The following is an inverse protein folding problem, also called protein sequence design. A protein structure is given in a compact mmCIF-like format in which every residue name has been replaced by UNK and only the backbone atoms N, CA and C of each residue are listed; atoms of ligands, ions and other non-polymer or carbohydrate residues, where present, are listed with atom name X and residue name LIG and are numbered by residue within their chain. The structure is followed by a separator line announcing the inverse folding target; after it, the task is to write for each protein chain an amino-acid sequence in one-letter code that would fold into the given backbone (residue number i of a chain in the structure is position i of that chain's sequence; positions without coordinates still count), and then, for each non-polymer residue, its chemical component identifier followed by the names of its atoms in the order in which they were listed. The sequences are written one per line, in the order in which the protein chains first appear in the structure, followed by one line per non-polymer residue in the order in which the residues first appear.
data_IF_009454086830
#
_entry.id   IF_009454086830
#
_cell.length_a   1.000
_cell.length_b   1.000
_cell.length_c   1.000
_cell.angle_alpha   90.00
_cell.angle_beta   90.00
_cell.angle_gamma   90.00
#
_symmetry.space_group_name_H-M   'P 1'
#
loop_
_entity.id
_entity.type
_entity.pdbx_description
1 polymer ?
#
# COMPACT_ATOMS: atom_id res chain seq x y z
N UNK A 1 -7.09 -25.73 0.89
CA UNK A 1 -7.34 -23.82 0.61
C UNK A 1 -6.12 -23.08 0.01
N UNK A 2 -6.25 -22.35 -0.60
CA UNK A 2 -5.43 -21.41 -1.10
C UNK A 2 -4.66 -20.46 -0.39
N UNK A 3 -5.80 -19.79 -0.29
CA UNK A 3 -5.43 -18.36 0.58
C UNK A 3 -4.40 -18.80 1.59
N UNK A 4 -5.02 -19.72 3.07
CA UNK A 4 -4.06 -19.80 3.82
C UNK A 4 -2.22 -20.34 3.64
N UNK A 5 -2.39 -21.16 2.57
CA UNK A 5 -1.34 -21.35 2.09
C UNK A 5 -0.32 -20.35 1.29
N UNK A 6 -0.95 -19.43 1.02
CA UNK A 6 -0.32 -18.22 0.43
C UNK A 6 0.19 -17.37 1.58
N UNK A 7 -0.50 -16.94 2.44
CA UNK A 7 -0.55 -16.52 3.15
C UNK A 7 0.61 -16.50 4.47
N UNK A 8 1.03 -18.11 4.34
CA UNK A 8 1.55 -18.74 5.75
C UNK A 8 3.25 -18.61 4.74
N UNK A 9 3.32 -18.33 3.53
CA UNK A 9 4.59 -18.78 2.52
C UNK A 9 4.39 -17.13 2.15
N UNK A 10 3.92 -15.89 2.69
CA UNK A 10 4.05 -14.98 2.47
C UNK A 10 4.62 -14.62 3.81
N UNK A 11 4.53 -14.58 4.61
CA UNK A 11 4.84 -14.74 6.33
C UNK A 11 6.42 -15.68 6.24
N UNK A 12 6.68 -16.54 5.87
CA UNK A 12 7.54 -17.26 6.07
C UNK A 12 8.90 -16.47 5.19
N UNK A 13 8.36 -15.32 3.94
CA UNK A 13 9.36 -15.24 3.39
C UNK A 13 9.76 -13.83 3.93
N UNK A 14 9.18 -13.00 4.82
CA UNK A 14 9.23 -11.42 5.31
C UNK A 14 10.54 -11.51 5.74
N UNK A 15 11.29 -12.88 6.71
CA UNK A 15 12.70 -12.29 6.75
C UNK A 15 13.91 -12.45 6.21
N UNK A 16 13.61 -13.12 4.81
CA UNK A 16 14.64 -13.38 3.74
C UNK A 16 14.93 -11.88 3.28
N UNK A 17 16.46 -11.99 3.57
CA UNK A 17 17.51 -10.43 3.50
C UNK A 17 16.95 -10.18 2.33
N UNK A 18 16.81 -10.26 0.64
CA UNK A 18 16.18 -9.60 -0.53
C UNK A 18 14.66 -9.15 -0.10
N UNK A 19 13.67 -9.42 0.87
CA UNK A 19 12.35 -9.48 1.11
C UNK A 19 12.35 -8.14 1.84
N UNK A 20 13.04 -8.37 3.39
CA UNK A 20 13.47 -7.17 4.39
C UNK A 20 14.21 -6.05 4.10
N UNK A 21 15.01 -6.28 2.34
CA UNK A 21 15.93 -5.59 2.53
C UNK A 21 14.48 -4.46 2.01
N UNK A 22 13.87 -4.73 0.93
CA UNK A 22 12.85 -3.88 0.20
C UNK A 22 12.15 -2.69 1.46
N UNK A 23 11.47 -3.67 2.60
CA UNK A 23 10.96 -3.21 3.87
C UNK A 23 12.12 -1.95 4.50
N UNK A 24 13.11 -2.45 4.53
CA UNK A 24 14.19 -1.28 5.05
C UNK A 24 14.20 0.00 4.05
N UNK A 25 14.16 -0.55 2.79
CA UNK A 25 14.66 0.78 2.09
C UNK A 25 13.57 1.48 1.73
N UNK A 26 12.24 1.15 1.94
CA UNK A 26 10.97 1.96 2.09
C UNK A 26 11.17 2.77 3.33
N UNK A 27 11.27 1.84 4.64
CA UNK A 27 11.61 3.16 5.94
C UNK A 27 12.81 3.93 5.76
N UNK A 28 14.00 3.86 4.97
CA UNK A 28 14.86 5.01 4.99
C UNK A 28 14.81 5.52 3.97
N UNK A 29 14.28 5.32 2.88
CA UNK A 29 13.40 6.05 1.96
C UNK A 29 12.52 7.19 2.56
N UNK A 30 11.36 6.88 3.20
CA UNK A 30 10.34 7.49 3.76
C UNK A 30 11.04 8.30 5.07
N UNK A 31 12.02 8.36 5.56
CA UNK A 31 12.68 8.75 6.97
C UNK A 31 14.06 9.79 6.21
N UNK A 32 14.44 9.40 4.98
CA UNK A 32 15.53 10.41 4.42
C UNK A 32 14.08 11.84 3.49
N UNK A 33 13.47 11.61 3.10
CA UNK A 33 12.57 12.44 2.38
C UNK A 33 12.00 13.01 3.43
N UNK A 34 11.49 12.57 4.27
CA UNK A 34 10.74 12.97 6.16
C UNK A 34 11.50 14.50 6.33
N UNK A 35 13.01 13.81 6.72
CA UNK A 35 13.79 14.73 7.02
C UNK A 35 14.63 16.12 5.92
N UNK A 36 14.80 15.70 4.48
CA UNK A 36 14.78 16.37 3.49
C UNK A 36 13.34 17.78 3.07
N UNK A 37 12.08 17.12 3.53
CA UNK A 37 10.82 18.00 3.71
C UNK A 37 11.15 19.06 4.45
N UNK A 38 11.23 18.52 6.35
CA UNK A 38 11.26 19.07 6.78
C UNK A 38 12.77 20.22 7.14
N UNK A 39 13.52 19.98 6.67
CA UNK A 39 14.27 20.76 6.38
C UNK A 39 14.44 22.09 5.11
N UNK A 40 14.12 21.43 4.21
CA UNK A 40 13.20 22.47 3.36
C UNK A 40 12.15 23.52 3.73
N UNK A 41 11.23 23.22 4.32
CA UNK A 41 10.05 23.25 5.30
C UNK A 41 10.56 24.49 6.52
N UNK A 42 11.71 23.82 7.22
CA UNK A 42 12.42 24.82 7.87
C UNK A 42 13.01 26.44 7.39
N UNK A 43 13.39 25.72 6.23
CA UNK A 43 14.54 26.73 5.42
C UNK A 43 13.53 27.77 4.64
N UNK A 44 12.82 27.46 4.30
CA UNK A 44 11.85 28.10 3.63
C UNK A 44 11.03 29.31 4.57
N UNK A 45 10.84 28.64 5.89
CA UNK A 45 9.89 29.21 6.65
C UNK A 45 11.21 30.96 7.42
N UNK A 46 12.32 30.56 7.29
CA UNK A 46 13.34 31.20 7.84
C UNK A 46 13.54 32.11 6.36
N UNK A 47 13.77 31.69 5.49
CA UNK A 47 14.12 32.65 4.57
C UNK A 47 12.99 33.42 3.81
N UNK A 48 11.61 32.90 4.47
CA UNK A 48 10.17 33.61 3.93
C UNK A 48 9.12 33.81 5.02
N UNK A 49 8.87 33.50 5.87
CA UNK A 49 8.23 33.77 6.76
C UNK A 49 8.05 35.05 7.99
N UNK A 50 7.12 35.07 8.56
CA UNK A 50 7.08 36.30 9.73
C UNK A 50 7.61 36.06 10.77
N UNK A 51 8.38 36.63 11.36
CA UNK A 51 9.12 36.21 12.32
C UNK A 51 8.33 35.96 13.60
N UNK A 52 7.04 36.77 13.88
CA UNK A 52 5.90 36.28 14.86
C UNK A 52 4.56 35.77 13.89
N UNK A 53 3.78 34.39 14.39
CA UNK A 53 2.70 34.14 13.57
C UNK A 53 1.60 34.41 14.95
N UNK A 54 0.88 35.55 14.72
CA UNK A 54 -0.30 36.26 15.90
C UNK A 54 -1.56 35.29 15.62
N UNK A 55 -1.67 34.30 16.22
CA UNK A 55 -3.21 33.27 16.08
C UNK A 55 -4.03 33.64 17.22
N UNK A 56 -5.33 34.00 16.57
CA UNK A 56 -6.36 34.66 17.11
C UNK A 56 -6.85 34.34 18.63
N UNK A 57 -6.21 33.07 18.79
CA UNK A 57 -6.92 32.14 20.01
C UNK A 57 -5.37 31.38 20.96
N UNK A 58 -4.78 31.90 20.47
CA UNK A 58 -3.02 30.93 21.06
C UNK A 58 -2.04 31.84 21.08
N UNK A 59 -2.09 33.71 20.71
CA UNK A 59 -1.17 34.45 21.06
C UNK A 59 -0.08 34.14 19.66
N UNK A 60 0.70 34.99 20.37
CA UNK A 60 2.68 35.42 19.67
C UNK A 60 3.16 34.27 19.39
N UNK A 61 3.57 33.55 18.78
CA UNK A 61 4.26 32.12 18.12
C UNK A 61 5.56 32.52 17.50
N UNK A 62 6.64 32.49 18.22
CA UNK A 62 7.79 32.94 17.66
C UNK A 62 8.40 31.55 16.46
N UNK A 63 8.57 31.56 15.69
CA UNK A 63 9.03 30.58 14.53
C UNK A 63 10.65 30.13 14.57
N UNK A 64 10.99 31.47 14.95
CA UNK A 64 12.65 31.46 14.80
C UNK A 64 13.29 30.57 15.28
N UNK A 65 13.05 29.22 16.26
CA UNK A 65 13.59 28.22 16.70
C UNK A 65 13.16 27.38 15.75
N UNK A 66 14.57 26.34 15.37
CA UNK A 66 14.72 25.19 14.43
C UNK A 66 13.78 24.21 15.90
N UNK A 67 13.83 24.23 16.93
CA UNK A 67 12.80 23.46 17.93
C UNK A 67 11.84 24.04 18.33
N UNK A 68 11.00 25.39 17.53
CA UNK A 68 9.73 26.19 18.24
C UNK A 68 8.78 25.26 17.85
N UNK A 69 7.88 25.24 18.60
CA UNK A 69 6.54 24.66 18.84
C UNK A 69 5.67 24.72 17.34
N UNK A 70 6.09 25.93 17.01
CA UNK A 70 5.47 26.21 14.90
C UNK A 70 6.26 25.44 14.07
N UNK A 71 7.16 24.89 14.55
CA UNK A 71 8.10 24.12 13.92
C UNK A 71 7.12 22.38 13.73
N UNK A 72 6.65 21.99 14.87
CA UNK A 72 6.44 20.82 15.54
C UNK A 72 4.70 20.79 14.64
N UNK A 73 4.68 22.11 14.00
CA UNK A 73 3.28 21.37 13.94
C UNK A 73 3.43 21.09 12.17
N UNK A 74 4.40 21.32 11.68
CA UNK A 74 4.60 20.80 10.24
C UNK A 74 4.79 19.60 10.56
N UNK A 75 4.89 18.57 11.54
CA UNK A 75 5.05 17.22 11.05
C UNK A 75 3.66 16.38 10.84
N UNK A 76 2.75 16.97 11.56
CA UNK A 76 1.52 16.11 10.98
C UNK A 76 1.23 16.43 9.94
N UNK A 77 1.77 17.76 8.96
CA UNK A 77 0.96 17.87 8.02
C UNK A 77 1.79 17.36 6.60
N UNK A 78 3.53 17.46 7.17
CA UNK A 78 3.94 16.51 6.33
C UNK A 78 4.41 15.55 5.85
N UNK A 79 3.89 15.10 7.21
CA UNK A 79 3.45 13.08 7.26
C UNK A 79 2.50 12.97 6.21
N UNK A 80 0.96 13.48 5.94
CA UNK A 80 0.26 13.54 4.74
C UNK A 80 0.62 14.02 3.45
N UNK A 81 1.89 14.52 3.72
CA UNK A 81 2.55 15.50 2.27
C UNK A 81 3.49 13.71 1.79
N UNK A 82 3.93 13.35 2.89
CA UNK A 82 5.07 12.03 2.39
C UNK A 82 4.40 10.55 1.79
N UNK A 83 3.11 10.91 2.22
CA UNK A 83 2.10 9.85 1.84
C UNK A 83 1.69 9.61 0.10
N UNK A 84 2.36 10.38 -0.62
CA UNK A 84 1.99 10.54 -2.16
C UNK A 84 3.26 9.66 -2.40
N UNK A 85 4.46 10.62 -2.33
CA UNK A 85 5.37 9.68 -2.66
C UNK A 85 5.66 8.37 -1.92
N UNK A 86 6.01 8.16 -0.95
CA UNK A 86 6.05 7.07 -0.64
C UNK A 86 5.06 5.78 -1.10
N UNK A 87 3.81 6.28 -1.39
CA UNK A 87 2.80 5.22 -2.48
C UNK A 87 3.24 4.96 -4.02
N UNK A 88 3.85 6.22 -4.10
CA UNK A 88 4.51 6.00 -5.68
C UNK A 88 5.49 5.06 -5.90
N UNK A 89 6.05 5.34 -4.77
CA UNK A 89 7.72 4.32 -4.85
C UNK A 89 7.15 3.04 -4.54
N UNK A 90 6.33 2.88 -3.40
CA UNK A 90 5.60 1.14 -3.25
C UNK A 90 5.08 0.96 -4.43
N UNK A 91 4.19 1.16 -5.35
CA UNK A 91 3.35 0.68 -6.39
C UNK A 91 4.22 0.65 -7.67
N UNK A 92 5.46 1.84 -7.64
CA UNK A 92 6.20 1.43 -8.91
C UNK A 92 7.35 0.31 -8.84
N UNK A 93 8.43 0.88 -7.60
CA UNK A 93 9.16 0.06 -7.48
C UNK A 93 9.37 -0.97 -6.54
N UNK A 94 9.08 -0.81 -5.59
CA UNK A 94 9.03 -2.06 -4.53
C UNK A 94 8.03 -3.38 -4.53
N UNK A 95 7.07 -2.91 -4.75
CA UNK A 95 6.21 -4.23 -5.16
C UNK A 95 6.26 -4.68 -6.62
N UNK A 96 6.87 -5.08 -7.48
CA UNK A 96 7.39 -5.56 -8.64
C UNK A 96 8.93 -5.99 -8.29
N UNK A 97 9.61 -5.55 -7.33
CA UNK A 97 10.46 -6.17 -7.10
C UNK A 97 10.82 -7.19 -5.92
N UNK A 98 9.48 -7.15 -5.55
CA UNK A 98 9.01 -8.32 -4.50
C UNK A 98 8.48 -9.59 -4.86
N UNK A 99 7.58 -8.94 -6.03
CA UNK A 99 6.98 -10.13 -7.22
C UNK A 99 7.89 -11.45 -7.61
N UNK A 100 9.16 -10.31 -8.62
CA UNK A 100 9.79 -10.97 -8.71
C UNK A 100 11.01 -11.53 -7.89
N UNK A 101 11.32 -11.07 -6.87
CA UNK A 101 11.92 -12.12 -5.98
C UNK A 101 11.35 -13.08 -5.65
N UNK A 102 10.10 -13.30 -5.21
CA UNK A 102 9.13 -14.76 -4.91
C UNK A 102 9.26 -15.63 -5.65
N UNK A 103 8.82 -15.32 -6.67
CA UNK A 103 9.21 -15.72 -8.52
C UNK A 103 10.28 -16.58 -8.59
N UNK A 104 11.43 -16.10 -8.49
CA UNK A 104 13.12 -16.34 -8.46
C UNK A 104 13.14 -17.23 -7.32
N UNK A 105 12.96 -16.98 -5.87
CA UNK A 105 12.87 -17.82 -4.95
C UNK A 105 11.93 -19.44 -4.81
N UNK A 106 10.76 -18.86 -5.10
CA UNK A 106 9.83 -20.11 -4.90
C UNK A 106 9.68 -20.69 -6.29
N UNK A 107 9.71 -19.94 -7.63
CA UNK A 107 8.77 -20.49 -8.88
C UNK A 107 9.58 -20.52 -9.89
N UNK A 108 10.67 -20.98 -10.23
CA UNK A 108 11.82 -21.34 -11.18
C UNK A 108 11.16 -21.83 -12.12
N UNK A 109 11.17 -21.14 -13.63
CA UNK A 109 11.29 -21.11 -14.74
C UNK A 109 9.84 -20.12 -14.84
N UNK A 110 9.43 -19.68 -14.37
CA UNK A 110 8.47 -18.54 -14.23
C UNK A 110 9.02 -17.14 -14.72
N UNK A 111 8.86 -16.43 -15.67
CA UNK A 111 9.41 -14.91 -15.86
C UNK A 111 8.66 -13.94 -16.12
N UNK A 112 8.25 -13.13 -15.17
CA UNK A 112 7.30 -12.11 -15.40
C UNK A 112 7.72 -11.18 -16.15
N UNK A 113 6.68 -10.24 -17.05
CA UNK A 113 6.64 -9.20 -17.54
C UNK A 113 6.79 -7.70 -16.79
N UNK A 114 7.72 -6.84 -16.87
CA UNK A 114 8.15 -5.50 -15.79
C UNK A 114 6.79 -4.65 -16.75
N UNK A 115 6.29 -4.06 -15.77
CA UNK A 115 4.92 -3.22 -16.27
C UNK A 115 5.61 -1.77 -16.23
N UNK A 116 5.41 -1.14 -17.48
CA UNK A 116 5.56 0.20 -17.72
C UNK A 116 5.30 0.78 -16.79
N UNK A 117 6.33 1.96 -16.06
CA UNK A 117 5.54 2.61 -15.02
C UNK A 117 5.19 3.67 -15.71
N UNK A 118 4.88 4.34 -16.88
CA UNK A 118 3.10 5.32 -16.73
C UNK A 118 2.12 4.53 -16.78
N UNK A 119 2.03 3.12 -17.17
CA UNK A 119 0.75 2.45 -17.08
C UNK A 119 0.69 2.14 -15.36
N UNK A 120 1.42 1.72 -14.84
CA UNK A 120 1.31 1.60 -13.24
C UNK A 120 0.67 3.16 -12.62
N UNK A 121 1.00 4.60 -13.49
CA UNK A 121 0.75 5.60 -13.12
C UNK A 121 -0.77 6.24 -13.06
N UNK A 122 -1.46 5.69 -14.19
CA UNK A 122 -2.91 5.75 -14.67
C UNK A 122 -3.16 5.39 -13.82
N UNK A 123 -3.09 4.11 -13.65
CA UNK A 123 -3.80 2.72 -12.77
C UNK A 123 -4.05 3.72 -11.22
N UNK A 124 -2.79 3.77 -10.77
CA UNK A 124 -3.12 4.27 -9.31
C UNK A 124 -3.57 5.69 -9.18
N UNK A 125 -3.68 6.01 -10.13
CA UNK A 125 -4.90 7.42 -10.43
C UNK A 125 -6.27 6.52 -10.08
N UNK A 126 -6.80 5.62 -10.89
CA UNK A 126 -7.93 4.93 -11.05
C UNK A 126 -8.29 4.00 -9.34
N UNK A 127 -7.06 3.67 -9.13
CA UNK A 127 -6.98 2.94 -7.62
C UNK A 127 -7.28 4.09 -6.60
N UNK A 128 -6.53 4.97 -6.80
CA UNK A 128 -6.71 6.31 -5.99
C UNK A 128 -8.38 7.01 -5.85
N UNK A 129 -8.77 6.92 -6.81
CA UNK A 129 -10.63 7.17 -7.05
C UNK A 129 -11.20 6.09 -6.36
N UNK A 130 -10.94 5.03 -6.89
CA UNK A 130 -11.91 4.06 -6.28
C UNK A 130 -11.64 4.23 -4.40
N UNK A 131 -10.67 4.33 -4.00
CA UNK A 131 -10.45 4.29 -2.48
C UNK A 131 -11.19 5.32 -2.09
N UNK A 132 -10.88 6.74 -2.77
CA UNK A 132 -11.83 7.84 -2.58
C UNK A 132 -13.02 7.54 -2.15
N UNK A 133 -13.62 7.25 -3.04
CA UNK A 133 -15.32 6.67 -3.38
C UNK A 133 -15.66 5.73 -2.14
N UNK A 134 -15.23 4.45 -2.06
CA UNK A 134 -15.32 3.46 -1.30
C UNK A 134 -15.03 4.37 0.35
N UNK A 135 -13.71 5.49 0.08
CA UNK A 135 -13.93 5.91 2.00
C UNK A 135 -14.74 6.64 2.07
N UNK A 136 -15.74 7.51 1.11
CA UNK A 136 -16.84 8.52 1.31
C UNK A 136 -17.83 7.85 0.92
N UNK A 137 -18.63 6.77 0.84
CA UNK A 137 -19.17 5.94 0.58
C UNK A 137 -19.15 5.80 2.05
N UNK A 138 -18.08 4.94 2.97
CA UNK A 138 -18.16 4.47 4.45
C UNK A 138 -18.25 5.60 5.22
N UNK A 139 -18.05 6.60 5.07
CA UNK A 139 -18.32 7.76 5.89
C UNK A 139 -19.42 8.09 5.81
N UNK A 140 -20.30 8.53 4.78
CA UNK A 140 -21.41 8.70 4.88
C UNK A 140 -22.49 7.43 5.27
N UNK A 141 -21.73 6.47 5.45
CA UNK A 141 -22.70 4.80 5.61
C UNK A 141 -22.55 5.07 7.09
N UNK A 142 -21.21 5.20 7.67
CA UNK A 142 -21.13 4.90 8.98
C UNK A 142 -22.10 5.32 10.34
N UNK A 143 -22.76 6.49 10.18
CA UNK A 143 -24.00 6.59 11.35
C UNK A 143 -25.17 5.64 11.63
N UNK A 144 -25.01 5.50 10.10
CA UNK A 144 -26.86 4.42 10.06
C UNK A 144 -26.26 2.94 10.19
N UNK A 145 -24.78 2.45 9.90
CA UNK A 145 -24.79 1.19 10.28
C UNK A 145 -24.08 0.89 11.95
N UNK A 146 -23.89 1.88 12.41
CA UNK A 146 -23.61 2.03 13.80
C UNK A 146 -22.28 0.36 13.50
N UNK A 147 -22.09 -1.10 14.45
CA UNK A 147 -21.33 -1.32 14.97
C UNK A 147 -20.93 -2.01 13.05
N UNK A 148 -22.10 -2.26 12.33
CA UNK A 148 -21.59 -2.72 11.26
C UNK A 148 -21.10 -2.35 10.07
N UNK A 149 -20.31 -0.74 10.50
CA UNK A 149 -19.67 -0.22 9.69
C UNK A 149 -18.21 -0.52 9.74
N UNK A 150 -17.88 -1.40 10.45
CA UNK A 150 -16.20 -1.55 10.62
C UNK A 150 -16.46 -3.12 9.34
N UNK A 151 -17.78 -3.90 9.25
CA UNK A 151 -17.69 -4.68 8.23
C UNK A 151 -17.61 -4.35 6.99
N UNK A 152 -18.69 -3.31 6.76
CA UNK A 152 -18.26 -2.24 5.45
C UNK A 152 -17.45 -1.89 5.35
N UNK A 153 -16.19 -1.13 6.48
CA UNK A 153 -14.72 -0.95 6.20
C UNK A 153 -13.97 -1.43 5.56
N UNK A 154 -13.73 -2.79 6.58
CA UNK A 154 -13.11 -3.92 6.06
C UNK A 154 -13.47 -4.67 5.01
N UNK A 155 -14.56 -4.87 4.36
CA UNK A 155 -14.96 -5.32 3.84
C UNK A 155 -14.47 -4.76 2.45
N UNK A 156 -15.24 -3.56 2.23
CA UNK A 156 -14.88 -2.74 1.31
C UNK A 156 -13.54 -2.33 0.71
N UNK A 157 -12.48 -1.86 1.57
CA UNK A 157 -11.37 -2.28 1.96
C UNK A 157 -10.54 -3.14 1.00
N UNK A 158 -10.82 -4.25 1.91
CA UNK A 158 -10.22 -5.41 1.89
C UNK A 158 -10.99 -6.39 0.37
N UNK A 159 -12.10 -6.16 -0.34
CA UNK A 159 -12.20 -5.98 -1.64
C UNK A 159 -11.17 -5.30 -2.90
N UNK A 160 -10.91 -3.55 -2.19
CA UNK A 160 -10.38 -3.18 -3.31
C UNK A 160 -8.84 -3.46 -3.24
N UNK A 161 -8.29 -3.67 -2.04
CA UNK A 161 -6.86 -4.32 -1.80
C UNK A 161 -6.87 -5.56 -2.54
N UNK A 162 -7.70 -6.44 -2.31
CA UNK A 162 -7.87 -7.58 -2.69
C UNK A 162 -8.00 -7.56 -4.64
N UNK A 163 -8.63 -6.57 -4.87
CA UNK A 163 -8.92 -6.82 -6.57
C UNK A 163 -7.06 -6.15 -7.22
N UNK A 164 -7.01 -5.49 -6.77
CA UNK A 164 -5.57 -4.46 -6.99
C UNK A 164 -4.70 -5.35 -7.02
N UNK A 165 -4.07 -5.82 -5.62
CA UNK A 165 -2.49 -6.79 -5.72
C UNK A 165 -2.70 -7.72 -6.39
N UNK A 166 -3.94 -8.67 -6.52
CA UNK A 166 -4.00 -9.65 -7.59
C UNK A 166 -3.98 -9.66 -8.79
N UNK A 167 -4.67 -8.28 -9.16
CA UNK A 167 -4.51 -7.53 -10.63
C UNK A 167 -2.92 -7.53 -10.74
N UNK A 168 -2.40 -6.91 -10.01
CA UNK A 168 -0.53 -6.63 -10.14
C UNK A 168 0.10 -8.46 -10.34
N UNK A 169 0.17 -8.82 -9.43
CA UNK A 169 0.72 -9.99 -9.32
C UNK A 169 0.26 -11.09 -10.99
N UNK A 170 -0.88 -10.89 -11.54
CA UNK A 170 -1.51 -11.46 -12.81
C UNK A 170 -1.01 -11.06 -13.89
N UNK A 171 -0.62 -9.35 -14.06
CA UNK A 171 -0.49 -9.02 -15.00
C UNK A 171 1.08 -9.28 -15.29
N UNK A 172 2.08 -9.80 -14.70
CA UNK A 172 2.95 -9.93 -14.91
C UNK A 172 3.10 -11.22 -16.16
N UNK A 173 1.96 -11.90 -15.83
CA UNK A 173 2.36 -13.34 -16.79
C UNK A 173 0.78 -13.36 -17.97
N UNK A 174 -0.47 -12.32 -17.55
CA UNK A 174 -1.47 -13.01 -18.20
C UNK A 174 -1.43 -11.74 -19.22
N UNK A 175 -2.53 -11.86 -19.82
CA UNK A 175 -2.93 -10.83 -20.79
C UNK A 175 -3.88 -9.80 -20.02
N UNK A 176 -4.55 -8.37 -20.48
CA UNK A 176 -5.52 -7.34 -20.01
C UNK A 176 -6.85 -8.31 -19.22
N UNK A 177 -7.22 -9.07 -20.58
CA UNK A 177 -8.59 -10.34 -20.81
C UNK A 177 -8.37 -11.12 -19.58
N UNK A 178 -7.38 -12.13 -19.66
CA UNK A 178 -7.26 -13.26 -19.21
C UNK A 178 -6.91 -12.72 -17.45
N UNK A 179 -6.53 -11.61 -17.02
CA UNK A 179 -6.61 -10.66 -15.81
C UNK A 179 -7.57 -10.61 -15.39
N UNK A 180 -8.78 -10.50 -16.08
CA UNK A 180 -10.47 -9.78 -15.68
C UNK A 180 -10.51 -10.63 -15.58
N UNK A 181 -10.94 -11.87 -16.60
CA UNK A 181 -11.24 -13.33 -16.26
C UNK A 181 -10.77 -14.22 -14.91
N UNK A 182 -9.41 -13.95 -14.56
CA UNK A 182 -9.00 -14.69 -12.92
C UNK A 182 -9.72 -14.02 -11.99
N UNK A 183 -9.69 -13.00 -12.24
CA UNK A 183 -9.83 -11.79 -11.03
C UNK A 183 -11.86 -12.21 -10.62
N UNK A 184 -12.27 -12.53 -11.65
CA UNK A 184 -14.04 -13.00 -11.42
C UNK A 184 -13.35 -14.51 -10.67
N UNK A 185 -12.92 -15.05 -10.88
CA UNK A 185 -12.46 -16.42 -10.92
C UNK A 185 -12.01 -16.92 -9.36
N UNK A 186 -11.44 -15.78 -9.03
CA UNK A 186 -10.61 -15.77 -7.50
C UNK A 186 -11.04 -14.69 -6.89
N UNK A 187 -12.55 -13.82 -7.26
CA UNK A 187 -12.85 -12.89 -6.53
C UNK A 187 -13.09 -12.95 -4.84
N UNK A 188 -13.28 -14.17 -4.23
CA UNK A 188 -14.10 -14.43 -3.19
C UNK A 188 -11.95 -14.77 -2.31
N UNK A 189 -11.30 -15.48 -2.75
CA UNK A 189 -10.32 -15.47 -2.54
C UNK A 189 -9.02 -14.16 -2.47
N UNK A 190 -9.29 -13.44 -3.28
CA UNK A 190 -9.21 -12.28 -3.22
C UNK A 190 -9.04 -11.41 -1.86
N UNK A 191 -10.72 -11.47 -2.00
CA UNK A 191 -11.26 -10.73 -1.11
C UNK A 191 -10.61 -11.02 0.51
N UNK A 192 -11.04 -12.05 0.51
CA UNK A 192 -10.35 -12.85 1.57
C UNK A 192 -9.47 -12.60 2.24
N UNK A 193 -8.32 -12.68 1.36
CA UNK A 193 -7.01 -12.29 1.41
C UNK A 193 -6.44 -10.56 1.84
N UNK A 194 -7.61 -9.96 1.19
CA UNK A 194 -7.55 -8.79 0.97
C UNK A 194 -8.51 -7.78 2.36
N UNK A 195 -9.13 -8.41 3.20
CA UNK A 195 -9.43 -8.26 4.40
C UNK A 195 -8.23 -8.75 5.46
N UNK A 196 -7.90 -9.77 5.26
CA UNK A 196 -6.80 -10.11 6.29
C UNK A 196 -5.84 -8.52 6.21
N UNK A 197 -5.38 -8.53 4.88
CA UNK A 197 -4.19 -7.35 4.79
C UNK A 197 -4.73 -6.22 5.34
N UNK A 198 -6.12 -5.49 5.28
CA UNK A 198 -6.42 -4.50 5.37
C UNK A 198 -6.84 -4.58 7.04
N UNK A 199 -6.88 -5.63 7.88
CA UNK A 199 -7.08 -5.87 9.49
C UNK A 199 -5.40 -5.65 9.96
N UNK A 200 -4.56 -6.31 9.11
CA UNK A 200 -2.99 -5.71 9.57
C UNK A 200 -2.93 -4.63 9.78
N UNK A 201 -3.36 -3.96 8.69
CA UNK A 201 -2.89 -2.16 8.59
C UNK A 201 -3.28 -1.86 9.60
N UNK A 202 -4.39 -1.97 9.99
CA UNK A 202 -4.76 -1.28 11.33
C UNK A 202 -3.77 -1.64 13.29
N UNK A 203 -2.81 -2.73 12.93
CA UNK A 203 -2.31 -2.71 13.86
C UNK A 203 -0.78 -2.26 12.80
N UNK A 204 -0.17 -0.88 14.24
CA UNK A 204 0.90 0.49 13.75
C UNK A 204 2.09 -0.63 13.50
N UNK A 205 2.14 -1.55 14.05
CA UNK A 205 3.38 -2.19 13.97
C UNK A 205 3.63 -3.12 12.97
N UNK A 206 2.42 -4.12 12.59
CA UNK A 206 2.42 -4.92 11.67
C UNK A 206 2.28 -3.59 9.68
N UNK A 207 1.66 -2.39 10.40
CA UNK A 207 1.75 -1.58 9.29
C UNK A 207 2.42 -1.21 8.13
N UNK A 208 3.68 -1.76 8.88
CA UNK A 208 5.07 -1.65 7.86
C UNK A 208 5.07 -2.48 7.36
N UNK A 209 5.05 -3.75 7.32
CA UNK A 209 5.14 -5.19 6.83
C UNK A 209 3.63 -5.10 5.30
N UNK A 210 2.96 -4.77 6.15
CA UNK A 210 1.19 -4.85 5.26
C UNK A 210 1.94 -4.69 3.17
N UNK A 211 2.43 -3.68 3.17
CA UNK A 211 2.71 -3.73 1.75
C UNK A 211 3.16 -4.72 1.33
N UNK A 212 4.09 -5.08 1.91
CA UNK A 212 5.02 -6.08 1.49
C UNK A 212 4.83 -7.51 1.73
N UNK A 213 3.83 -7.80 2.67
CA UNK A 213 2.90 -8.81 2.70
C UNK A 213 1.60 -8.87 1.91
N UNK A 214 1.47 -8.06 0.54
CA UNK A 214 -0.11 -7.86 0.26
C UNK A 214 1.00 -8.14 -1.45
N UNK A 215 2.36 -7.69 -1.64
CA UNK A 215 2.82 -7.63 -2.64
C UNK A 215 3.73 -9.73 -3.00
N UNK A 216 4.16 -10.07 -1.70
CA UNK A 216 4.21 -11.20 -2.14
C UNK A 216 2.98 -11.75 -1.61
N UNK A 217 2.22 -12.04 -1.17
CA UNK A 217 1.11 -13.04 -0.62
C UNK A 217 -0.04 -12.99 -1.87
N UNK A 218 -0.19 -12.25 -2.54
CA UNK A 218 -1.17 -11.97 -3.19
C UNK A 218 -0.25 -12.84 -5.22
N UNK A 219 1.25 -12.22 -5.39
CA UNK A 219 2.00 -13.26 -5.71
C UNK A 219 1.96 -14.87 -5.78
N UNK A 220 2.02 -15.58 -4.47
CA UNK A 220 2.04 -16.43 -4.19
C UNK A 220 0.00 -17.23 -4.07
N UNK A 221 -0.62 -16.31 -3.66
CA UNK A 221 -2.17 -16.43 -4.64
C UNK A 221 -2.33 -16.31 -5.94
N UNK A 222 -2.08 -15.96 -6.52
CA UNK A 222 -1.47 -16.29 -7.90
C UNK A 222 -1.27 -17.82 -8.39
N UNK A 223 0.28 -18.08 -7.83
CA UNK A 223 0.60 -18.81 -9.03
C UNK A 223 -0.19 -20.13 -7.63
N UNK A 224 -0.16 -20.65 -6.48
CA UNK A 224 -0.51 -21.02 -6.15
C UNK A 224 -2.18 -21.62 -6.99
N UNK A 225 -2.92 -20.59 -7.40
CA UNK A 225 -4.47 -21.08 -8.15
C UNK A 225 -3.93 -21.02 -9.50
N UNK A 226 -2.63 -21.08 -9.95
CA UNK A 226 -2.17 -21.39 -11.35
C UNK A 226 -1.94 -22.71 -11.28
N UNK A 227 -1.01 -23.24 -10.57
CA UNK A 227 -0.49 -24.54 -9.86
C UNK A 227 -1.40 -25.89 -9.41
N UNK A 228 -2.66 -25.46 -8.96
CA UNK A 228 -3.67 -26.17 -8.95
C UNK A 228 -4.33 -26.76 -9.93
N UNK A 229 -4.49 -27.82 -10.64
CA UNK A 229 -4.75 -28.73 -11.88
C UNK A 229 -6.40 -28.47 -11.40
N UNK A 230 -7.15 -27.51 -12.24
CA UNK A 230 -8.49 -28.26 -11.83
C UNK A 230 -9.27 -28.23 -13.14
N UNK A 231 -9.62 -29.88 -12.97
CA UNK A 231 -9.34 -30.80 -13.72
C UNK A 231 -10.46 -30.02 -14.85
N UNK A 232 -10.33 -30.71 -15.92
CA UNK A 232 -11.31 -31.17 -16.86
C UNK A 232 -12.44 -31.65 -16.79
N UNK A 233 -13.37 -30.42 -16.44
CA UNK A 233 -15.06 -31.23 -16.71
C UNK A 233 -14.93 -30.92 -18.07
N UNK A 234 -14.94 -32.04 -18.39
CA UNK A 234 -15.96 -32.04 -19.83
C UNK A 234 -17.98 -32.24 -19.35
#
# INVERSE_FOLDING_TARGET
MIVPTALFRAMGDLPRPRIFGVVALGVLLSLVLFALLQAAAIWAIRAFGPDVLTLPLIGDIHINGALSWGSLILFPIMSVFLMAPVTAGFAGLFAEHLAKAVEDIHYPGVQGKSVRFREGLLESLAVMGAVLLVTLVTLVMTPFLGPLASLLFYGLNGWLLGREFLQMAARRHLSANDTRALRKRLFKQATAMGVIIALLATVPFLNVFVPVLAAVGFTHLYHVSASTPQGRRG
#
